data_IF_765490354290
#
_entry.id   IF_765490354290
#
_cell.length_a   1.000
_cell.length_b   1.000
_cell.length_c   1.000
_cell.angle_alpha   90.00
_cell.angle_beta   90.00
_cell.angle_gamma   90.00
#
_symmetry.space_group_name_H-M   'P 1'
#
loop_
_entity.id
_entity.type
_entity.pdbx_description
1 polymer ?
#
# COMPACT_ATOMS: atom_id res chain seq x y z
N UNK A 1 30.48 -8.38 45.17
CA UNK A 1 30.94 -9.26 44.60
C UNK A 1 30.22 -10.32 43.45
N UNK A 2 29.91 -10.29 42.54
CA UNK A 2 30.37 -10.64 41.45
C UNK A 2 29.71 -12.49 41.18
N UNK A 3 29.35 -12.85 40.40
CA UNK A 3 29.40 -12.47 38.91
C UNK A 3 28.00 -13.48 38.10
N UNK A 4 27.41 -12.42 37.25
CA UNK A 4 26.64 -13.09 35.97
C UNK A 4 27.25 -13.70 35.21
N UNK A 5 26.60 -14.93 34.08
CA UNK A 5 26.76 -16.13 33.82
C UNK A 5 27.65 -15.66 32.40
N UNK A 6 28.12 -17.03 32.25
CA UNK A 6 28.96 -17.20 31.12
C UNK A 6 28.76 -16.43 29.59
N UNK A 7 29.50 -15.42 29.56
CA UNK A 7 29.39 -15.39 28.04
C UNK A 7 30.48 -15.61 26.92
N UNK A 8 30.29 -16.13 25.54
CA UNK A 8 31.42 -16.74 25.03
C UNK A 8 32.46 -15.85 24.67
N UNK A 9 33.42 -16.00 24.31
CA UNK A 9 34.97 -14.83 24.14
C UNK A 9 34.71 -15.04 22.30
N UNK A 10 35.42 -14.09 22.04
CA UNK A 10 35.81 -13.67 20.85
C UNK A 10 36.32 -15.22 19.93
N UNK A 11 36.96 -15.74 21.07
CA UNK A 11 37.65 -17.15 20.41
C UNK A 11 37.45 -18.37 20.60
N UNK A 12 35.83 -17.72 21.42
CA UNK A 12 34.96 -19.54 21.35
C UNK A 12 34.18 -20.35 20.87
N UNK A 13 34.98 -21.57 20.21
CA UNK A 13 34.27 -22.10 19.25
C UNK A 13 32.82 -22.56 19.34
N UNK A 14 32.24 -21.77 18.69
CA UNK A 14 30.27 -22.36 18.91
C UNK A 14 30.68 -24.09 18.20
N UNK A 15 29.88 -25.32 18.46
CA UNK A 15 29.98 -26.86 18.04
C UNK A 15 28.54 -26.55 17.14
N UNK A 16 28.63 -26.59 15.98
CA UNK A 16 27.70 -26.70 14.39
C UNK A 16 27.18 -28.16 14.92
N UNK A 17 25.90 -28.49 14.70
CA UNK A 17 25.34 -29.72 14.85
C UNK A 17 25.81 -30.74 13.61
N UNK A 18 25.44 -31.65 14.20
CA UNK A 18 26.21 -33.08 13.65
C UNK A 18 25.69 -33.45 12.05
N UNK A 19 26.25 -32.79 11.46
CA UNK A 19 26.76 -33.11 10.54
C UNK A 19 27.75 -32.91 9.64
N UNK A 20 28.73 -33.87 8.82
CA UNK A 20 30.13 -32.98 8.58
C UNK A 20 29.94 -32.03 7.61
N UNK A 21 30.75 -30.48 7.68
CA UNK A 21 30.62 -29.38 7.04
C UNK A 21 31.08 -29.93 5.70
N UNK A 22 30.85 -29.05 4.77
CA UNK A 22 31.37 -29.29 3.21
C UNK A 22 33.21 -28.69 3.48
N UNK A 23 33.34 -30.04 2.59
CA UNK A 23 35.32 -29.87 2.88
C UNK A 23 35.40 -28.32 2.31
N UNK A 24 35.05 -28.00 1.66
CA UNK A 24 35.31 -26.24 1.16
C UNK A 24 34.27 -25.23 1.52
N UNK A 25 33.21 -25.37 2.49
CA UNK A 25 32.31 -24.47 2.48
C UNK A 25 33.16 -23.43 4.05
N UNK A 26 33.69 -22.01 3.44
CA UNK A 26 34.15 -21.12 4.36
C UNK A 26 32.66 -20.46 5.15
N UNK A 27 32.23 -20.40 6.09
CA UNK A 27 31.24 -19.85 6.66
C UNK A 27 31.56 -18.45 6.60
N UNK A 28 31.34 -17.28 5.81
CA UNK A 28 31.61 -16.01 6.08
C UNK A 28 31.02 -15.12 6.88
N UNK A 29 31.34 -15.09 8.38
CA UNK A 29 30.66 -14.50 9.58
C UNK A 29 30.67 -12.89 9.36
N UNK A 30 30.32 -12.23 10.52
CA UNK A 30 30.35 -10.57 10.26
C UNK A 30 29.86 -9.73 8.80
N UNK A 31 30.83 -8.94 8.86
CA UNK A 31 30.57 -7.99 7.58
C UNK A 31 30.63 -8.83 6.44
N UNK A 32 31.63 -9.63 5.95
CA UNK A 32 31.88 -10.43 4.47
C UNK A 32 30.92 -10.96 4.96
N UNK A 33 29.93 -11.64 5.87
CA UNK A 33 28.78 -12.60 5.55
C UNK A 33 27.86 -12.00 5.46
N UNK A 34 27.38 -10.76 5.79
CA UNK A 34 26.38 -9.80 5.33
C UNK A 34 26.64 -9.41 3.68
N UNK A 35 27.80 -8.52 3.43
CA UNK A 35 27.73 -8.90 2.17
C UNK A 35 28.00 -9.86 0.88
N UNK A 36 27.96 -11.00 1.36
CA UNK A 36 27.69 -12.05 0.48
C UNK A 36 26.30 -12.10 0.61
N UNK A 37 25.82 -11.99 1.33
CA UNK A 37 23.97 -12.53 1.70
C UNK A 37 23.50 -11.15 0.84
N UNK A 38 23.85 -9.78 0.72
CA UNK A 38 23.50 -9.03 0.26
C UNK A 38 23.80 -8.84 -1.83
N UNK A 39 24.64 -10.06 -1.75
CA UNK A 39 24.53 -10.38 -3.34
C UNK A 39 23.58 -11.53 -3.68
N UNK A 40 23.22 -11.99 -2.52
CA UNK A 40 21.88 -12.96 -3.27
C UNK A 40 20.99 -12.97 -4.40
N UNK A 41 21.04 -13.98 -5.23
CA UNK A 41 19.72 -13.66 -6.35
C UNK A 41 18.41 -13.54 -5.06
N UNK A 42 18.36 -14.60 -4.23
CA UNK A 42 16.94 -13.95 -3.41
C UNK A 42 16.70 -12.92 -2.63
N UNK A 43 15.66 -12.20 -3.08
CA UNK A 43 14.82 -10.55 -2.16
C UNK A 43 15.35 -10.52 -1.39
N UNK A 44 14.59 -11.76 -0.35
CA UNK A 44 14.38 -12.04 1.19
C UNK A 44 16.08 -12.12 1.70
N UNK A 45 16.83 -13.00 1.18
CA UNK A 45 17.91 -13.13 2.02
C UNK A 45 19.05 -11.26 1.99
N UNK A 46 18.41 -10.92 0.50
CA UNK A 46 19.12 -9.19 0.44
C UNK A 46 18.39 -8.19 1.86
N UNK A 47 17.04 -8.77 1.69
CA UNK A 47 16.23 -7.32 3.14
C UNK A 47 16.71 -8.10 4.06
N UNK A 48 17.11 -9.17 4.88
CA UNK A 48 17.16 -9.87 6.19
C UNK A 48 18.37 -9.16 6.01
N UNK A 49 19.58 -9.25 5.83
CA UNK A 49 21.20 -8.64 5.72
C UNK A 49 21.41 -7.22 5.20
N UNK A 50 20.18 -6.38 5.09
CA UNK A 50 20.20 -5.03 5.37
C UNK A 50 20.53 -4.71 7.20
N UNK A 51 18.99 -5.46 8.10
CA UNK A 51 19.59 -5.36 8.86
C UNK A 51 20.39 -5.69 9.89
N UNK A 52 21.46 -6.05 9.48
CA UNK A 52 22.26 -7.30 10.18
C UNK A 52 23.42 -6.00 9.59
N UNK A 53 23.69 -5.41 8.68
CA UNK A 53 24.47 -4.40 8.25
C UNK A 53 24.82 -3.45 9.37
N UNK A 54 23.81 -3.07 10.01
CA UNK A 54 23.65 -1.85 10.87
C UNK A 54 24.54 -2.26 12.26
N UNK A 55 24.82 -3.50 12.51
CA UNK A 55 25.93 -4.21 13.58
C UNK A 55 27.10 -3.78 13.04
N UNK A 56 27.31 -2.98 12.22
CA UNK A 56 28.96 -2.67 11.36
C UNK A 56 29.49 -1.31 11.51
N UNK A 57 28.75 -0.66 12.24
CA UNK A 57 29.27 1.09 12.59
C UNK A 57 29.03 1.75 10.48
N UNK A 58 30.03 2.04 10.41
CA UNK A 58 30.08 3.24 9.33
C UNK A 58 30.30 2.31 7.88
N UNK A 59 30.84 1.07 7.96
CA UNK A 59 31.08 -0.10 7.03
C UNK A 59 29.70 -0.63 6.45
N UNK A 60 28.89 -1.33 7.81
CA UNK A 60 27.77 -1.64 7.58
C UNK A 60 27.01 -0.27 7.34
N UNK A 61 26.81 0.73 7.85
CA UNK A 61 25.76 1.60 7.04
C UNK A 61 26.09 2.44 5.62
N UNK A 62 26.96 2.26 5.22
CA UNK A 62 27.39 2.23 4.02
C UNK A 62 27.04 1.12 2.70
N UNK A 63 26.72 0.04 3.35
CA UNK A 63 25.98 -1.27 2.18
C UNK A 63 24.57 -0.68 2.59
N UNK A 64 24.39 -0.63 3.71
CA UNK A 64 22.63 0.08 3.31
C UNK A 64 21.95 1.15 2.60
N UNK A 65 23.08 2.29 2.38
CA UNK A 65 23.10 3.01 1.48
C UNK A 65 23.04 2.75 0.37
N UNK A 66 24.15 1.39 -0.23
CA UNK A 66 24.52 1.21 -1.24
C UNK A 66 23.21 0.04 -1.56
N UNK A 67 22.14 -0.11 -1.30
CA UNK A 67 21.54 -0.70 -1.15
C UNK A 67 19.96 -0.13 -2.10
N UNK A 68 19.84 1.37 -1.14
CA UNK A 68 18.95 2.13 -2.15
C UNK A 68 19.34 2.03 -3.92
N UNK A 69 20.49 1.56 -4.37
CA UNK A 69 20.50 1.65 -5.54
C UNK A 69 20.38 0.04 -6.38
N UNK A 70 19.85 -1.08 -5.50
CA UNK A 70 19.08 -2.65 -5.80
C UNK A 70 18.29 -2.41 -6.92
N UNK A 71 18.43 -3.53 -7.76
CA UNK A 71 17.37 -3.69 -8.76
C UNK A 71 16.37 -3.69 -8.31
N UNK A 72 15.78 -4.75 -7.07
CA UNK A 72 14.39 -4.78 -6.40
C UNK A 72 14.24 -3.70 -5.65
N UNK A 73 13.08 -3.04 -5.88
CA UNK A 73 12.11 -1.92 -5.23
C UNK A 73 12.08 -2.84 -3.70
N UNK A 74 11.46 -3.88 -3.32
CA UNK A 74 11.90 -4.42 -1.78
C UNK A 74 12.59 -4.07 -0.78
N UNK A 75 13.65 -4.63 -2.28
CA UNK A 75 15.63 -4.20 -1.20
C UNK A 75 15.54 -2.85 -0.46
N UNK A 76 15.17 -1.62 -1.70
CA UNK A 76 15.15 0.08 -1.92
C UNK A 76 14.73 0.41 -0.31
N UNK A 77 13.51 -0.33 -0.48
CA UNK A 77 12.29 0.30 0.24
C UNK A 77 12.86 -0.06 1.92
N UNK A 78 13.14 -1.10 1.90
CA UNK A 78 14.05 -1.67 3.50
C UNK A 78 14.82 -0.88 3.63
N UNK A 79 15.83 -0.56 2.83
CA UNK A 79 17.35 0.22 2.88
C UNK A 79 16.66 1.54 3.33
N UNK A 80 15.90 2.44 2.48
CA UNK A 80 15.49 3.78 2.73
C UNK A 80 14.68 3.62 4.48
N UNK A 81 13.76 2.32 4.81
CA UNK A 81 13.45 2.56 6.11
C UNK A 81 14.43 2.70 7.07
N UNK A 82 15.67 1.85 6.66
CA UNK A 82 16.53 1.87 7.82
C UNK A 82 17.29 3.19 7.94
N UNK A 83 17.35 3.65 6.59
CA UNK A 83 17.94 4.83 6.74
C UNK A 83 17.40 6.12 7.27
N UNK A 84 16.06 6.42 7.10
CA UNK A 84 15.18 7.68 7.24
C UNK A 84 15.49 8.17 9.01
N UNK A 85 15.31 7.11 9.73
CA UNK A 85 15.54 7.51 11.43
C UNK A 85 17.45 8.02 11.27
N UNK A 86 18.14 7.87 10.88
CA UNK A 86 19.41 7.60 11.06
C UNK A 86 20.13 9.38 10.80
N UNK A 87 21.01 9.87 11.79
CA UNK A 87 21.32 10.55 12.04
C UNK A 87 22.96 11.33 11.57
N UNK A 88 23.75 9.87 11.07
CA UNK A 88 25.03 9.97 10.53
C UNK A 88 24.68 10.91 9.02
N UNK A 89 25.96 11.32 9.23
CA UNK A 89 26.25 12.33 7.09
C UNK A 89 25.65 11.45 6.31
N UNK A 90 26.30 10.15 6.44
CA UNK A 90 26.24 9.40 5.26
C UNK A 90 24.68 8.92 4.70
N UNK A 91 23.95 8.72 5.98
CA UNK A 91 22.92 8.07 5.58
C UNK A 91 21.26 9.67 4.97
N UNK A 92 22.02 10.49 5.88
CA UNK A 92 21.27 11.88 5.09
C UNK A 92 21.78 12.34 3.89
N UNK A 93 23.24 12.18 3.85
CA UNK A 93 23.80 12.34 2.22
C UNK A 93 22.79 10.75 1.19
N UNK A 94 22.78 9.99 1.33
CA UNK A 94 22.15 8.51 0.47
C UNK A 94 20.86 9.02 0.50
N UNK A 95 20.40 9.78 1.56
CA UNK A 95 18.33 10.13 1.24
C UNK A 95 18.28 11.58 0.54
N UNK A 96 19.14 12.44 0.98
CA UNK A 96 19.02 13.78 -0.40
C UNK A 96 18.75 13.51 -1.66
N UNK A 97 19.70 12.44 -2.05
CA UNK A 97 19.49 12.46 -3.64
C UNK A 97 18.62 11.19 -3.73
N UNK A 98 17.84 11.00 -3.21
CA UNK A 98 16.62 9.56 -3.40
C UNK A 98 15.24 9.83 -3.60
N UNK A 99 14.75 9.68 -4.67
CA UNK A 99 13.12 9.61 -4.75
C UNK A 99 12.82 8.96 -3.97
N UNK A 100 12.24 8.48 -2.73
CA UNK A 100 11.63 7.62 -1.95
C UNK A 100 10.05 7.49 -2.54
N UNK A 101 9.50 8.33 -3.08
CA UNK A 101 7.96 8.70 -3.71
C UNK A 101 8.03 7.37 -4.54
N UNK A 102 8.46 6.83 -5.26
CA UNK A 102 8.66 5.59 -6.14
C UNK A 102 8.90 3.99 -5.33
N UNK A 103 9.25 4.75 -4.09
CA UNK A 103 9.06 3.25 -3.13
C UNK A 103 7.94 2.75 -2.62
N UNK A 104 7.09 3.42 -2.44
CA UNK A 104 5.76 2.82 -1.64
C UNK A 104 4.74 2.61 -2.85
N UNK A 105 4.47 1.82 -2.51
CA UNK A 105 3.11 0.99 -3.65
C UNK A 105 1.91 1.85 -3.13
N UNK A 106 1.67 2.45 -4.38
CA UNK A 106 0.27 3.79 -4.21
C UNK A 106 -0.63 3.63 -5.57
N UNK A 107 -1.55 4.19 -5.15
CA UNK A 107 -2.85 3.48 -6.48
C UNK A 107 -2.49 4.88 -7.11
N UNK A 108 -2.06 4.34 -8.60
CA UNK A 108 -2.00 5.82 -9.13
C UNK A 108 -3.14 5.31 -10.28
N UNK A 109 -3.55 6.56 -10.50
CA UNK A 109 -4.76 7.28 -11.32
C UNK A 109 -4.16 6.87 -12.90
N UNK A 110 -4.56 6.29 -14.05
CA UNK A 110 -4.03 6.54 -15.24
C UNK A 110 -4.31 7.72 -15.37
N UNK A 111 -3.37 8.09 -16.28
CA UNK A 111 -2.80 9.17 -16.83
C UNK A 111 -4.05 9.45 -17.72
N UNK A 112 -4.80 10.77 -17.88
CA UNK A 112 -5.46 10.81 -19.09
C UNK A 112 -5.45 10.55 -20.42
N UNK A 113 -6.39 10.24 -20.89
CA UNK A 113 -6.93 9.41 -22.05
C UNK A 113 -7.02 8.06 -22.67
N UNK A 114 -6.95 7.08 -21.06
CA UNK A 114 -6.93 5.68 -21.32
C UNK A 114 -8.73 5.39 -21.25
N UNK A 115 -9.41 5.29 -21.77
CA UNK A 115 -10.92 4.72 -21.65
C UNK A 115 -11.34 3.84 -21.06
N UNK A 116 -10.47 2.96 -20.66
CA UNK A 116 -10.37 1.82 -20.26
C UNK A 116 -9.03 1.13 -19.44
N UNK A 117 -8.26 1.18 -18.10
CA UNK A 117 -7.71 1.45 -17.24
C UNK A 117 -7.79 -0.23 -16.66
N UNK A 118 -7.24 -1.03 -16.98
CA UNK A 118 -6.87 -2.23 -16.02
C UNK A 118 -5.54 -1.92 -15.31
N UNK A 119 -5.51 -2.47 -13.91
CA UNK A 119 -3.90 -2.51 -13.55
C UNK A 119 -2.91 -3.26 -13.83
N UNK A 120 -2.08 -2.72 -14.21
CA UNK A 120 -0.78 -2.97 -15.07
C UNK A 120 0.23 -3.65 -14.13
N UNK A 121 0.04 -2.82 -13.34
CA UNK A 121 1.30 -3.21 -11.93
C UNK A 121 0.56 -3.64 -10.32
N UNK A 122 0.74 -4.37 -9.54
CA UNK A 122 -0.11 -4.85 -8.64
C UNK A 122 0.99 -5.91 -7.40
N UNK A 123 1.36 -5.31 -6.10
CA UNK A 123 2.14 -5.82 -5.50
C UNK A 123 3.81 -5.75 -5.94
N UNK A 124 4.05 -4.35 -6.75
CA UNK A 124 5.05 -4.78 -7.24
C UNK A 124 5.21 -5.75 -8.64
N UNK A 125 4.41 -6.50 -9.01
CA UNK A 125 4.40 -7.66 -10.04
C UNK A 125 4.23 -6.80 -11.08
N UNK A 126 4.16 -7.31 -12.50
CA UNK A 126 3.72 -7.11 -13.70
C UNK A 126 2.12 -7.78 -13.16
N UNK A 127 0.84 -7.43 -13.95
CA UNK A 127 -0.10 -7.93 -13.74
C UNK A 127 -0.57 -8.25 -15.37
N UNK A 128 -0.70 -9.72 -15.34
CA UNK A 128 -0.90 -10.68 -16.48
C UNK A 128 -2.41 -11.53 -16.29
N UNK A 129 -3.28 -11.29 -17.61
CA UNK A 129 -4.46 -11.77 -17.41
C UNK A 129 -3.93 -13.36 -17.34
N UNK A 130 -4.70 -14.28 -16.50
CA UNK A 130 -4.56 -16.03 -16.53
C UNK A 130 -5.47 -16.26 -17.90
N UNK A 131 -4.27 -17.25 -18.42
CA UNK A 131 -4.89 -17.90 -19.25
C UNK A 131 -5.13 -19.38 -18.69
N UNK A 132 -5.81 -20.71 -18.88
CA UNK A 132 -5.54 -21.71 -18.63
C UNK A 132 -4.85 -22.69 -20.08
N UNK A 133 -5.01 -22.18 -20.89
CA UNK A 133 -4.31 -22.78 -21.83
C UNK A 133 -2.59 -22.32 -21.79
N UNK A 134 -2.37 -21.83 -21.11
CA UNK A 134 -0.52 -21.22 -21.37
C UNK A 134 -0.47 -21.52 -19.35
N UNK A 135 -1.05 -21.88 -18.50
CA UNK A 135 -1.01 -22.08 -17.11
C UNK A 135 -0.11 -20.97 -16.45
N UNK A 136 -0.20 -21.47 -15.13
CA UNK A 136 0.41 -20.43 -14.22
C UNK A 136 2.01 -20.58 -14.19
N UNK A 137 2.85 -20.11 -15.25
CA UNK A 137 4.04 -19.54 -15.28
C UNK A 137 5.17 -19.50 -14.52
N UNK A 138 4.63 -18.44 -13.85
CA UNK A 138 5.35 -17.41 -12.62
C UNK A 138 4.61 -17.23 -11.31
N UNK A 139 4.39 -17.93 -10.92
CA UNK A 139 3.57 -18.02 -9.53
C UNK A 139 3.97 -16.95 -8.58
N UNK A 140 4.96 -16.67 -8.44
CA UNK A 140 5.89 -15.83 -7.50
C UNK A 140 6.04 -14.47 -8.14
N UNK A 141 6.42 -14.21 -9.38
CA UNK A 141 6.66 -12.76 -10.11
C UNK A 141 5.84 -12.29 -10.86
N UNK A 142 4.57 -12.70 -10.60
CA UNK A 142 3.20 -12.35 -12.04
C UNK A 142 2.43 -12.06 -10.79
N UNK A 143 1.35 -11.12 -11.18
CA UNK A 143 0.34 -10.96 -10.19
C UNK A 143 -0.93 -11.64 -11.22
N UNK A 144 -1.44 -12.70 -11.23
CA UNK A 144 -2.79 -12.92 -12.32
C UNK A 144 -3.74 -12.30 -12.21
N UNK A 145 -4.36 -12.09 -13.35
CA UNK A 145 -5.62 -11.08 -12.89
C UNK A 145 -6.63 -12.23 -13.71
N UNK A 146 -7.85 -12.05 -13.06
CA UNK A 146 -9.03 -12.71 -13.68
C UNK A 146 -9.86 -11.67 -13.91
N UNK A 147 -10.73 -11.48 -15.20
CA UNK A 147 -11.15 -10.02 -15.59
C UNK A 147 -12.47 -10.57 -16.71
N UNK A 148 -13.36 -9.85 -16.44
CA UNK A 148 -14.45 -10.18 -17.07
C UNK A 148 -15.17 -8.57 -17.92
N UNK A 149 -14.73 -8.95 -19.36
CA UNK A 149 -15.19 -8.24 -19.99
C UNK A 149 -17.05 -8.11 -20.60
N UNK A 150 -17.52 -7.47 -20.40
CA UNK A 150 -19.14 -7.31 -20.53
C UNK A 150 -19.62 -7.97 -21.80
N UNK A 151 -19.00 -8.05 -22.64
CA UNK A 151 -19.53 -8.94 -23.87
C UNK A 151 -18.23 -10.53 -23.62
N UNK A 152 -18.09 -10.66 -22.65
CA UNK A 152 -17.51 -12.11 -22.81
C UNK A 152 -18.27 -13.13 -22.11
N UNK A 153 -18.94 -14.47 -22.58
CA UNK A 153 -19.67 -15.21 -22.14
C UNK A 153 -19.25 -15.66 -20.48
N UNK A 154 -18.38 -15.77 -20.62
CA UNK A 154 -17.27 -16.71 -18.85
C UNK A 154 -17.98 -16.06 -18.10
N UNK A 155 -18.45 -16.57 -16.73
CA UNK A 155 -18.58 -15.84 -15.81
C UNK A 155 -17.40 -15.62 -14.72
N UNK A 156 -17.11 -14.63 -13.90
CA UNK A 156 -16.24 -14.84 -13.11
C UNK A 156 -15.64 -15.92 -12.07
N UNK A 157 -17.19 -16.85 -11.53
CA UNK A 157 -16.83 -17.90 -11.45
C UNK A 157 -16.72 -19.36 -11.72
N UNK A 158 -16.52 -19.44 -13.41
CA UNK A 158 -15.99 -19.93 -14.27
C UNK A 158 -14.54 -20.15 -14.09
N UNK A 159 -14.36 -18.24 -14.37
CA UNK A 159 -12.38 -18.13 -14.41
C UNK A 159 -11.89 -18.41 -13.00
N UNK A 160 -12.26 -18.32 -12.24
CA UNK A 160 -12.07 -18.23 -10.75
C UNK A 160 -11.53 -20.04 -10.61
N UNK A 161 -13.01 -20.64 -10.91
CA UNK A 161 -12.76 -22.79 -11.08
C UNK A 161 -11.61 -22.71 -11.77
N UNK A 162 -11.34 -22.19 -12.79
CA UNK A 162 -10.70 -22.58 -14.13
C UNK A 162 -9.25 -22.37 -13.14
N UNK A 163 -8.53 -21.12 -12.87
CA UNK A 163 -7.47 -21.07 -11.92
C UNK A 163 -6.98 -22.08 -10.64
N UNK A 164 -8.23 -22.22 -10.27
CA UNK A 164 -8.49 -23.05 -9.13
C UNK A 164 -8.00 -24.59 -9.43
N UNK A 165 -7.60 -24.86 -10.90
CA UNK A 165 -7.57 -25.66 -11.07
C UNK A 165 -6.12 -26.67 -11.73
N UNK A 166 -5.67 -25.06 -11.92
CA UNK A 166 -4.30 -24.88 -12.02
C UNK A 166 -3.18 -26.03 -11.05
N UNK A 167 -2.01 -26.76 -11.79
CA UNK A 167 -1.38 -27.31 -10.70
C UNK A 167 -0.47 -26.62 -10.42
N UNK A 168 -0.33 -25.30 -10.44
CA UNK A 168 0.41 -24.37 -9.64
C UNK A 168 -0.18 -23.26 -8.85
N UNK A 169 -1.57 -23.28 -8.71
CA UNK A 169 -2.28 -22.61 -7.97
C UNK A 169 -1.43 -22.60 -6.32
N UNK A 170 -1.48 -23.69 -5.59
CA UNK A 170 -0.71 -23.41 -4.15
C UNK A 170 0.57 -22.71 -4.33
N UNK A 171 0.93 -22.33 -4.99
CA UNK A 171 2.76 -21.18 -5.49
C UNK A 171 1.81 -20.27 -5.95
N UNK A 172 0.64 -19.72 -6.26
CA UNK A 172 0.40 -18.16 -6.56
C UNK A 172 0.52 -17.31 -5.60
N UNK A 173 0.95 -16.24 -5.71
CA UNK A 173 1.33 -15.00 -4.47
C UNK A 173 0.29 -14.29 -4.87
N UNK A 174 0.21 -13.35 -5.67
CA UNK A 174 -0.73 -12.58 -6.23
C UNK A 174 -2.19 -12.89 -6.96
N UNK A 175 -2.96 -12.30 -6.75
CA UNK A 175 -4.38 -12.59 -7.50
C UNK A 175 -5.05 -11.00 -7.52
N UNK A 176 -5.13 -10.79 -8.72
CA UNK A 176 -6.45 -9.43 -9.07
C UNK A 176 -7.64 -9.84 -9.58
N UNK A 177 -8.70 -9.29 -9.21
CA UNK A 177 -10.02 -10.10 -9.32
C UNK A 177 -10.95 -8.93 -9.53
N UNK A 178 -11.26 -8.51 -10.83
CA UNK A 178 -12.03 -7.88 -11.68
C UNK A 178 -13.58 -7.73 -10.79
N UNK A 179 -14.17 -5.94 -10.99
CA UNK A 179 -15.42 -6.81 -11.03
C UNK A 179 -16.21 -7.11 -12.42
N UNK A 180 -17.45 -7.92 -12.24
CA UNK A 180 -18.17 -8.02 -13.25
C UNK A 180 -19.92 -7.81 -13.23
N UNK A 181 -20.21 -7.51 -14.40
CA UNK A 181 -21.66 -7.02 -14.47
C UNK A 181 -22.60 -8.39 -15.44
N UNK A 182 -22.92 -9.30 -14.48
CA UNK A 182 -23.55 -10.76 -14.70
C UNK A 182 -25.49 -9.93 -15.26
N UNK A 183 -25.80 -10.66 -16.44
CA UNK A 183 -27.18 -10.62 -16.50
C UNK A 183 -27.71 -10.74 -15.78
N UNK A 184 -28.15 -11.15 -14.11
CA UNK A 184 -28.69 -11.18 -13.27
C UNK A 184 -28.26 -10.40 -12.21
N UNK A 185 -28.53 -9.15 -11.71
CA UNK A 185 -28.34 -7.97 -11.62
C UNK A 185 -28.05 -8.28 -9.43
N UNK A 186 -29.07 -9.55 -9.30
CA UNK A 186 -29.12 -9.79 -7.47
C UNK A 186 -27.55 -10.83 -7.62
N UNK A 187 -27.20 -11.12 -7.96
CA UNK A 187 -25.71 -11.55 -8.06
C UNK A 187 -24.68 -11.22 -7.76
N UNK A 188 -24.63 -10.03 -8.63
CA UNK A 188 -23.60 -9.11 -8.56
C UNK A 188 -23.12 -8.71 -7.72
N UNK A 189 -22.68 -9.08 -6.60
CA UNK A 189 -22.19 -8.97 -5.44
C UNK A 189 -20.66 -9.59 -4.87
N UNK A 190 -19.59 -9.38 -4.63
CA UNK A 190 -18.09 -9.56 -4.06
C UNK A 190 -18.66 -11.08 -3.37
N UNK A 191 -19.40 -11.39 -2.60
CA UNK A 191 -19.72 -12.10 -1.57
C UNK A 191 -19.61 -13.69 -2.24
N UNK A 192 -19.74 -13.53 -3.13
CA UNK A 192 -19.80 -15.32 -3.72
C UNK A 192 -18.44 -15.49 -4.42
N UNK A 193 -17.60 -14.53 -5.07
CA UNK A 193 -16.00 -14.42 -4.47
C UNK A 193 -15.37 -14.60 -3.46
N UNK A 194 -15.49 -14.09 -1.97
CA UNK A 194 -15.55 -14.46 -1.06
C UNK A 194 -15.54 -15.63 -0.63
N UNK A 195 -16.32 -15.98 -0.76
CA UNK A 195 -16.87 -17.59 -0.64
C UNK A 195 -15.83 -18.26 -1.28
N UNK A 196 -16.08 -18.70 -2.36
CA UNK A 196 -15.23 -19.10 -3.25
C UNK A 196 -13.61 -18.57 -2.55
N UNK A 197 -13.06 -17.97 -2.33
CA UNK A 197 -12.09 -17.84 -1.80
C UNK A 197 -11.38 -18.26 -0.64
N UNK A 198 -12.37 -18.36 0.02
CA UNK A 198 -12.69 -18.93 1.50
C UNK A 198 -12.56 -20.62 1.60
N UNK A 199 -13.47 -20.80 0.53
CA UNK A 199 -13.58 -22.10 0.10
C UNK A 199 -11.90 -22.83 -0.66
N UNK A 200 -11.23 -22.01 -0.90
CA UNK A 200 -10.21 -22.31 -2.24
C UNK A 200 -8.98 -22.44 -0.90
N UNK A 201 -9.11 -22.22 0.16
CA UNK A 201 -7.50 -21.99 1.09
C UNK A 201 -6.50 -23.00 1.40
N UNK A 202 -6.84 -24.33 0.94
CA UNK A 202 -5.82 -25.60 0.68
C UNK A 202 -5.24 -25.37 -1.02
N UNK A 203 -6.35 -24.36 -1.72
CA UNK A 203 -5.72 -24.60 -2.74
C UNK A 203 -4.93 -23.54 -3.14
N UNK A 204 -4.93 -21.82 -2.42
CA UNK A 204 -4.32 -20.98 -2.45
C UNK A 204 -3.06 -20.15 -1.44
N UNK A 205 -2.41 -21.20 -1.15
CA UNK A 205 -1.96 -21.59 0.23
C UNK A 205 -0.51 -20.66 -0.01
N UNK A 206 -0.33 -19.98 -0.76
CA UNK A 206 0.61 -19.12 -1.16
C UNK A 206 0.93 -17.46 -1.59
N UNK A 207 -0.92 -17.25 -1.40
CA UNK A 207 -1.42 -16.42 -1.33
C UNK A 207 -0.98 -14.86 -0.59
N UNK A 208 -0.17 -14.20 -1.23
CA UNK A 208 0.73 -13.11 -0.25
C UNK A 208 -0.35 -11.35 -0.66
N UNK A 209 -0.80 -11.65 -1.93
CA UNK A 209 -1.49 -9.74 -2.51
C UNK A 209 -2.84 -10.25 -2.79
N UNK A 210 -4.00 -9.74 -2.92
CA UNK A 210 -5.12 -10.28 -3.36
C UNK A 210 -5.73 -8.57 -3.35
N UNK A 211 -5.93 -8.39 -4.83
CA UNK A 211 -6.82 -7.39 -5.68
C UNK A 211 -8.32 -7.32 -5.54
N UNK A 212 -9.43 -7.07 -5.27
CA UNK A 212 -10.91 -7.28 -5.51
C UNK A 212 -11.87 -6.39 -5.99
N UNK A 213 -11.93 -6.19 -7.30
CA UNK A 213 -12.43 -5.13 -7.67
C UNK A 213 -12.23 -4.19 -8.94
N UNK A 214 -10.61 -4.68 -9.30
CA UNK A 214 -10.32 -4.49 -10.26
C UNK A 214 -11.22 -3.88 -11.81
N UNK A 215 -10.85 -2.79 -12.33
CA UNK A 215 -11.87 -2.14 -13.59
C UNK A 215 -11.46 -1.17 -14.27
N UNK A 216 -11.58 -1.35 -15.67
CA UNK A 216 -11.41 -0.68 -16.35
C UNK A 216 -12.21 0.87 -16.54
N UNK A 217 -11.46 1.48 -15.94
CA UNK A 217 -12.58 3.03 -15.56
C UNK A 217 -12.80 2.99 -17.46
N UNK A 218 -14.00 3.26 -17.50
CA UNK A 218 -14.39 2.91 -19.00
C UNK A 218 -15.79 3.08 -19.30
N UNK A 219 -16.91 3.72 -17.97
CA UNK A 219 -18.14 3.81 -18.18
C UNK A 219 -18.86 3.23 -16.76
N UNK A 220 -17.80 2.62 -16.02
CA UNK A 220 -18.48 1.68 -14.81
C UNK A 220 -18.23 3.02 -13.83
N UNK A 221 -19.20 3.66 -13.20
CA UNK A 221 -18.81 4.20 -11.72
C UNK A 221 -18.42 3.22 -10.80
N UNK A 222 -17.72 3.54 -10.06
CA UNK A 222 -16.85 3.00 -8.80
C UNK A 222 -18.00 2.66 -7.64
N UNK A 223 -19.31 3.02 -7.78
CA UNK A 223 -20.64 3.42 -6.69
C UNK A 223 -21.24 2.02 -7.08
N UNK A 224 -21.16 1.28 -8.68
CA UNK A 224 -21.72 0.56 -9.41
C UNK A 224 -21.17 -0.82 -8.63
N UNK A 225 -19.65 -1.04 -8.45
CA UNK A 225 -19.09 -2.13 -7.64
C UNK A 225 -19.54 -2.29 -5.76
N UNK A 226 -20.35 -3.66 -5.87
CA UNK A 226 -20.92 -3.94 -4.96
C UNK A 226 -20.16 -5.01 -4.19
N UNK A 227 -19.77 -4.58 -3.43
CA UNK A 227 -19.12 -4.96 -2.16
C UNK A 227 -19.56 -6.06 -1.16
N UNK A 228 -19.17 -6.88 -0.20
CA UNK A 228 -19.10 -7.67 0.42
C UNK A 228 -18.26 -7.67 1.83
N UNK A 229 -18.62 -8.25 2.56
CA UNK A 229 -17.67 -8.21 4.10
C UNK A 229 -16.71 -8.98 3.53
N UNK A 230 -15.41 -8.18 3.58
CA UNK A 230 -13.92 -8.85 3.43
C UNK A 230 -12.99 -9.41 3.93
N UNK A 231 -13.58 -9.29 5.15
CA UNK A 231 -12.80 -9.87 6.45
C UNK A 231 -12.58 -11.21 6.79
N UNK A 232 -13.07 -12.44 6.07
CA UNK A 232 -12.78 -13.56 6.02
C UNK A 232 -12.35 -13.77 4.76
N UNK A 233 -11.73 -13.05 4.21
CA UNK A 233 -10.19 -13.64 3.00
C UNK A 233 -9.23 -12.97 3.98
N UNK A 234 -9.37 -12.86 5.03
CA UNK A 234 -7.83 -12.46 5.91
C UNK A 234 -7.74 -13.68 7.25
N UNK A 235 -9.05 -14.19 7.54
CA UNK A 235 -8.50 -15.14 8.12
C UNK A 235 -8.28 -16.42 7.11
N UNK A 236 -9.15 -16.66 6.34
CA UNK A 236 -8.44 -17.62 5.37
C UNK A 236 -7.16 -18.35 4.97
N UNK A 237 -6.74 -16.62 4.93
CA UNK A 237 -4.74 -16.26 3.81
C UNK A 237 -4.53 -15.70 5.27
N UNK A 238 -3.70 -16.78 5.63
CA UNK A 238 -2.34 -15.98 6.79
C UNK A 238 -1.09 -15.36 6.43
N UNK A 239 -1.12 -15.84 4.87
CA UNK A 239 0.36 -14.97 4.64
C UNK A 239 -0.20 -13.57 3.62
N UNK A 240 -1.61 -13.26 3.83
CA UNK A 240 -1.80 -11.92 3.37
C UNK A 240 -1.10 -10.75 3.32
N UNK A 241 0.25 -10.20 2.88
CA UNK A 241 0.61 -9.14 2.88
C UNK A 241 0.12 -7.61 2.06
N UNK A 242 -0.61 -8.37 1.61
CA UNK A 242 -1.38 -7.17 0.97
C UNK A 242 -2.82 -7.23 0.43
N UNK A 243 -3.56 -6.19 1.33
CA UNK A 243 -5.21 -6.45 0.34
C UNK A 243 -5.84 -5.40 0.11
N UNK A 244 -6.26 -5.06 -1.51
CA UNK A 244 -6.44 -3.97 -1.79
C UNK A 244 -8.12 -4.30 -2.18
N UNK A 245 -8.83 -2.91 -1.77
CA UNK A 245 -10.47 -2.94 -2.37
C UNK A 245 -10.56 -1.88 -2.87
N UNK A 246 -11.79 -1.79 -4.05
CA UNK A 246 -12.74 -1.26 -5.17
C UNK A 246 -13.68 -1.15 -5.18
N UNK A 247 -14.42 -0.19 -4.64
CA UNK A 247 -15.62 0.13 -4.78
C UNK A 247 -16.30 -0.13 -3.09
N UNK A 248 -17.42 1.41 -2.89
CA UNK A 248 -17.41 1.56 -1.45
C UNK A 248 -19.10 0.56 -0.78
N UNK A 249 -19.86 0.57 -2.37
CA UNK A 249 -21.22 0.16 -2.27
C UNK A 249 -20.92 -1.12 -1.08
N UNK A 250 -21.35 -1.66 0.11
CA UNK A 250 -21.53 -2.96 0.27
C UNK A 250 -20.59 -3.42 1.00
N UNK A 251 -19.29 -2.67 1.41
CA UNK A 251 -17.89 -3.03 1.63
C UNK A 251 -18.30 -3.00 3.08
N UNK A 252 -17.48 -4.00 3.88
CA UNK A 252 -17.59 -4.14 5.24
C UNK A 252 -16.56 -4.65 5.59
N UNK A 253 -16.53 -4.62 6.70
CA UNK A 253 -15.10 -5.28 7.54
C UNK A 253 -16.11 -5.69 8.64
N UNK A 254 -15.60 -6.71 9.39
CA UNK A 254 -15.79 -7.13 10.94
C UNK A 254 -14.34 -7.58 11.63
N UNK A 255 -14.71 -7.41 12.98
CA UNK A 255 -13.69 -7.10 14.11
C UNK A 255 -12.52 -8.80 13.90
N UNK A 256 -11.23 -8.57 13.19
CA UNK A 256 -10.18 -9.56 12.82
C UNK A 256 -9.31 -9.32 13.07
N UNK A 257 -8.24 -10.28 13.86
CA UNK A 257 -6.81 -10.19 13.72
C UNK A 257 -6.27 -10.71 12.48
N UNK A 258 -5.04 -9.76 12.00
CA UNK A 258 -4.15 -10.41 11.05
C UNK A 258 -2.97 -9.90 11.03
N UNK A 259 -1.93 -11.10 11.43
CA UNK A 259 -0.34 -11.26 11.27
C UNK A 259 0.51 -10.26 10.54
N UNK A 260 0.16 -10.49 9.75
CA UNK A 260 0.91 -10.06 7.99
C UNK A 260 0.37 -9.23 7.27
N UNK A 261 -0.87 -8.11 7.42
CA UNK A 261 -1.27 -7.70 6.55
C UNK A 261 -0.25 -6.24 6.88
N UNK A 262 0.58 -6.10 5.70
CA UNK A 262 1.51 -5.04 5.70
C UNK A 262 0.74 -3.45 4.95
N UNK A 263 0.00 -3.97 3.80
CA UNK A 263 -0.83 -2.85 3.30
C UNK A 263 -2.35 -3.45 2.60
N UNK A 264 -3.08 -2.03 3.29
CA UNK A 264 -4.62 -1.44 2.94
C UNK A 264 -4.82 -0.75 2.62
N UNK A 265 -5.57 -0.73 1.44
CA UNK A 265 -5.80 0.21 0.44
C UNK A 265 -7.42 0.31 -0.19
N UNK A 266 -8.11 0.98 -0.09
CA UNK A 266 -9.90 1.19 -0.11
C UNK A 266 -9.76 2.59 -1.30
N UNK A 267 -10.04 1.98 -2.41
CA UNK A 267 -10.40 3.01 -3.13
C UNK A 267 -12.05 2.93 -3.19
N UNK A 268 -12.51 3.90 -2.95
CA UNK A 268 -14.00 4.40 -3.39
C UNK A 268 -14.48 5.80 -4.24
N UNK A 269 -15.30 6.08 -5.09
CA UNK A 269 -15.66 7.18 -4.87
C UNK A 269 -16.49 8.04 -3.27
N UNK A 270 -17.28 7.24 -2.26
CA UNK A 270 -17.66 7.19 -1.16
C UNK A 270 -17.24 6.08 -0.45
N UNK A 271 -16.80 6.87 0.66
CA UNK A 271 -16.43 5.92 2.00
C UNK A 271 -17.47 6.16 3.38
N UNK A 272 -17.73 5.18 3.72
CA UNK A 272 -18.66 4.89 4.42
C UNK A 272 -18.26 5.17 6.11
N UNK A 273 -18.97 5.96 6.81
CA UNK A 273 -18.03 6.07 8.28
C UNK A 273 -18.01 4.65 8.86
N UNK A 274 -19.08 3.99 8.71
CA UNK A 274 -19.56 2.71 9.23
C UNK A 274 -18.31 1.89 8.47
N UNK A 275 -18.26 1.90 7.64
CA UNK A 275 -16.82 0.92 7.11
C UNK A 275 -15.64 1.47 7.67
N UNK A 276 -15.08 2.89 7.75
CA UNK A 276 -14.21 3.33 8.59
C UNK A 276 -13.76 3.05 9.89
N UNK A 277 -15.31 3.20 10.84
CA UNK A 277 -15.09 2.19 12.11
C UNK A 277 -15.11 0.76 12.10
N UNK A 278 -15.18 0.04 11.22
CA UNK A 278 -15.01 -1.02 11.35
C UNK A 278 -13.49 -1.62 10.83
N UNK A 279 -12.84 -0.61 10.46
CA UNK A 279 -11.39 -0.97 9.78
C UNK A 279 -10.50 -0.46 10.98
N UNK A 280 -11.19 0.54 11.82
CA UNK A 280 -10.79 1.08 13.33
C UNK A 280 -10.69 0.11 14.40
N UNK A 281 -11.84 -1.08 14.46
CA UNK A 281 -11.22 -2.18 15.44
C UNK A 281 -11.19 -3.65 14.68
N UNK A 282 -10.28 -3.45 13.43
CA UNK A 282 -9.58 -4.77 13.28
C UNK A 282 -7.90 -4.16 14.04
N UNK A 283 -7.05 -5.85 14.20
CA UNK A 283 -6.32 -5.82 14.70
C UNK A 283 -5.48 -6.39 13.60
N UNK A 284 -4.60 -5.45 13.63
CA UNK A 284 -3.72 -4.97 12.19
C UNK A 284 -2.17 -4.61 12.25
N UNK A 285 -1.43 -5.74 13.48
CA UNK A 285 -0.01 -5.19 14.16
C UNK A 285 1.01 -5.48 13.03
N UNK A 286 1.06 -5.78 12.05
CA UNK A 286 1.94 -5.27 10.75
C UNK A 286 1.61 -4.33 9.85
N UNK A 287 0.75 -3.47 10.12
CA UNK A 287 0.08 -2.43 8.93
C UNK A 287 1.28 -1.08 9.02
N UNK A 288 1.95 -1.61 7.54
CA UNK A 288 3.17 -0.13 7.46
C UNK A 288 2.62 0.60 6.40
N UNK A 289 1.70 0.39 5.45
CA UNK A 289 0.94 1.26 4.46
C UNK A 289 -0.83 1.20 5.05
N UNK A 290 -1.42 2.37 5.04
CA UNK A 290 -2.64 2.60 4.99
C UNK A 290 -3.56 3.63 4.09
N UNK A 291 -4.17 3.24 3.41
CA UNK A 291 -4.66 3.96 2.44
C UNK A 291 -5.95 4.29 1.99
N UNK A 292 -6.71 5.06 1.96
CA UNK A 292 -8.28 5.91 1.85
C UNK A 292 -8.76 6.38 0.78
N UNK A 293 -9.61 6.02 0.14
CA UNK A 293 -10.28 7.08 -1.27
C UNK A 293 -11.48 7.51 -0.20
N UNK A 294 -11.63 8.48 0.44
CA UNK A 294 -12.72 9.17 0.98
C UNK A 294 -13.79 9.78 -0.03
N UNK A 295 -13.79 10.20 -0.95
CA UNK A 295 -14.79 10.27 -1.70
C UNK A 295 -15.49 11.74 -1.62
N UNK A 296 -16.94 11.19 -2.24
CA UNK A 296 -17.55 12.86 -1.68
C UNK A 296 -19.26 12.76 -1.58
N UNK A 297 -20.02 13.23 -1.11
CA UNK A 297 -21.18 13.04 -1.12
C UNK A 297 -22.15 12.84 -1.84
N UNK A 298 -22.07 12.67 -3.54
CA UNK A 298 -22.53 12.28 -4.39
C UNK A 298 -22.92 10.76 -4.61
N UNK A 299 -21.45 10.27 -4.20
CA UNK A 299 -21.22 8.56 -4.14
C UNK A 299 -22.07 8.20 -2.51
N UNK A 300 -22.19 8.76 -1.81
CA UNK A 300 -22.80 8.40 -0.31
C UNK A 300 -22.08 8.45 0.90
N UNK A 301 -21.15 9.09 0.26
CA UNK A 301 -19.92 9.52 1.69
C UNK A 301 -21.10 9.62 2.65
N UNK A 302 -20.56 9.46 3.94
CA UNK A 302 -21.45 10.06 5.17
C UNK A 302 -20.53 9.91 6.56
N UNK A 303 -19.09 10.02 5.81
CA UNK A 303 -18.26 10.32 7.16
C UNK A 303 -17.47 11.78 6.78
N UNK A 304 -17.11 12.34 8.28
CA UNK A 304 -16.23 13.41 8.37
C UNK A 304 -14.92 13.21 9.06
N UNK A 305 -14.45 14.33 9.40
CA UNK A 305 -12.65 14.19 9.71
C UNK A 305 -13.03 13.84 11.20
N UNK A 306 -14.27 13.65 11.88
CA UNK A 306 -14.11 12.85 13.52
C UNK A 306 -13.82 11.60 13.51
N UNK A 307 -14.72 11.00 12.25
CA UNK A 307 -14.21 9.38 11.96
C UNK A 307 -13.11 8.80 11.47
N UNK A 308 -12.08 10.12 11.32
CA UNK A 308 -10.54 9.87 11.36
C UNK A 308 -9.91 10.03 12.42
N UNK A 309 -10.32 10.57 13.82
CA UNK A 309 -9.35 10.86 14.81
C UNK A 309 -8.76 9.57 15.50
N UNK A 310 -9.76 8.17 15.10
CA UNK A 310 -8.53 6.93 15.78
C UNK A 310 -7.91 6.73 15.01
N UNK A 311 -8.03 7.21 13.68
CA UNK A 311 -6.17 6.66 12.69
C UNK A 311 -5.58 7.47 12.89
N UNK A 312 -5.63 8.89 13.13
CA UNK A 312 -4.68 10.12 13.29
C UNK A 312 -4.09 10.11 14.25
N UNK A 313 -4.37 9.67 15.57
CA UNK A 313 -4.30 9.66 16.77
C UNK A 313 -2.60 8.92 16.86
N UNK A 314 -2.33 7.92 16.05
CA UNK A 314 -1.28 7.12 15.98
C UNK A 314 -0.94 6.27 16.60
N UNK A 315 -2.22 5.60 17.57
CA UNK A 315 -2.40 4.79 18.49
C UNK A 315 -2.43 2.97 17.71
N UNK A 316 -3.48 3.36 16.65
CA UNK A 316 -4.08 1.76 16.09
C UNK A 316 -3.39 1.05 15.42
N UNK A 317 -2.45 1.91 14.68
CA UNK A 317 -1.67 1.24 13.66
C UNK A 317 -0.37 1.74 13.79
N UNK A 318 1.11 1.03 14.73
CA UNK A 318 1.90 1.30 15.52
C UNK A 318 3.05 1.34 14.41
N UNK A 319 3.09 0.52 13.61
CA UNK A 319 4.63 0.79 12.22
C UNK A 319 3.82 1.27 11.19
N UNK A 320 2.33 2.17 11.32
CA UNK A 320 2.23 2.86 9.90
C UNK A 320 3.50 3.82 9.27
N UNK A 321 3.85 3.43 8.31
CA UNK A 321 4.71 4.62 7.77
C UNK A 321 3.97 5.47 6.53
N UNK A 322 3.12 4.42 5.98
CA UNK A 322 2.66 5.44 5.14
C UNK A 322 0.65 5.65 5.07
N UNK A 323 0.88 7.34 5.23
CA UNK A 323 -1.20 7.37 5.72
C UNK A 323 -1.76 8.17 4.11
N UNK A 324 -2.09 7.44 3.37
CA UNK A 324 -3.13 8.03 3.01
C UNK A 324 -4.59 8.36 2.49
N UNK A 325 -4.66 9.37 3.62
CA UNK A 325 -6.28 10.07 2.97
C UNK A 325 -6.44 10.88 1.54
N UNK A 326 -6.61 9.79 0.86
CA UNK A 326 -7.09 10.70 -0.37
C UNK A 326 -8.33 10.54 -1.33
N UNK A 327 -8.17 11.30 -2.19
CA UNK A 327 -9.99 11.75 -3.05
C UNK A 327 -10.89 12.22 -2.00
N UNK A 328 -10.56 12.77 -1.06
CA UNK A 328 -11.59 13.64 -0.11
C UNK A 328 -12.40 15.01 -0.41
N UNK A 329 -13.54 15.19 -0.14
CA UNK A 329 -14.36 16.23 -0.06
C UNK A 329 -14.03 17.43 0.49
N UNK A 330 -13.82 16.85 1.90
CA UNK A 330 -13.11 17.36 2.92
C UNK A 330 -11.47 17.67 3.60
N UNK A 331 -10.93 17.73 2.24
CA UNK A 331 -9.14 17.41 2.62
C UNK A 331 -8.68 18.62 3.66
N UNK A 332 -9.27 20.25 3.40
CA UNK A 332 -9.00 20.90 4.19
C UNK A 332 -9.38 20.83 5.84
N UNK A 333 -10.18 20.21 6.21
CA UNK A 333 -10.48 19.89 7.28
C UNK A 333 -9.46 18.59 8.07
N UNK A 334 -9.15 18.15 7.14
CA UNK A 334 -8.15 16.77 7.60
C UNK A 334 -7.01 17.65 7.77
N UNK A 335 -6.62 18.35 6.80
CA UNK A 335 -5.30 19.01 6.89
C UNK A 335 -5.14 19.43 8.19
N UNK A 336 -6.26 20.22 8.51
CA UNK A 336 -6.15 21.24 9.84
C UNK A 336 -6.08 20.02 11.27
N UNK A 337 -7.27 18.99 11.11
CA UNK A 337 -6.59 17.92 12.11
C UNK A 337 -5.66 17.28 12.01
N UNK A 338 -4.61 16.89 11.30
CA UNK A 338 -3.14 16.63 11.35
C UNK A 338 -2.70 17.47 11.71
N UNK A 339 -2.66 18.76 11.84
CA UNK A 339 -1.52 20.16 12.13
C UNK A 339 -1.16 19.17 13.52
N UNK A 340 -1.89 19.03 14.48
CA UNK A 340 -0.92 18.48 15.88
C UNK A 340 -1.30 16.31 16.25
N UNK A 341 -1.95 16.17 14.93
CA UNK A 341 -2.41 14.57 15.13
C UNK A 341 -0.42 13.85 15.68
N UNK A 342 -0.57 13.09 16.64
CA UNK A 342 0.41 12.28 16.99
C UNK A 342 1.12 11.60 15.41
N UNK A 343 0.44 10.67 14.48
CA UNK A 343 0.69 10.17 13.51
C UNK A 343 1.82 10.71 12.83
N UNK A 344 1.70 11.82 12.49
CA UNK A 344 2.81 13.02 11.77
C UNK A 344 3.67 12.83 12.35
N UNK A 345 4.26 12.13 13.62
CA UNK A 345 5.97 12.44 14.08
C UNK A 345 5.72 10.32 14.08
N UNK A 346 5.09 9.84 13.63
CA UNK A 346 5.51 7.94 12.98
C UNK A 346 5.41 7.95 11.54
N UNK A 347 4.56 8.45 10.41
CA UNK A 347 4.54 8.35 9.50
C UNK A 347 5.82 8.62 8.85
N UNK A 348 6.13 8.07 7.39
CA UNK A 348 6.66 9.09 6.70
C UNK A 348 6.59 9.49 5.35
N UNK A 349 5.23 8.87 5.27
CA UNK A 349 4.55 9.82 3.70
C UNK A 349 3.14 10.27 4.50
N UNK A 350 2.83 11.24 4.04
CA UNK A 350 1.29 11.81 3.97
C UNK A 350 0.75 11.98 2.27
N UNK A 351 -0.17 11.66 2.59
CA UNK A 351 -0.76 11.58 1.20
C UNK A 351 -2.15 11.95 0.97
N UNK A 352 -2.31 13.88 1.07
CA UNK A 352 -3.53 14.43 0.48
C UNK A 352 -3.97 14.53 -0.68
N UNK A 353 -3.37 13.54 -2.01
CA UNK A 353 -3.46 13.95 -3.32
C UNK A 353 -5.01 13.70 -3.71
N UNK A 354 -5.69 14.02 -5.06
CA UNK A 354 -6.79 14.15 -5.47
C UNK A 354 -7.72 14.94 -4.65
N UNK A 355 -7.60 15.24 -3.74
CA UNK A 355 -9.00 16.14 -2.59
C UNK A 355 -9.27 17.25 -3.28
N UNK A 356 -9.58 18.05 -2.18
CA UNK A 356 -9.88 19.39 -2.58
C UNK A 356 -9.20 20.72 -1.22
N UNK A 357 -7.68 20.38 -1.25
CA UNK A 357 -7.19 21.00 -0.43
C UNK A 357 -6.82 22.47 -1.42
N UNK A 358 -7.11 23.35 -0.47
CA UNK A 358 -6.84 24.69 -0.61
C UNK A 358 -5.67 25.19 0.04
N UNK A 359 -5.38 26.54 -0.52
CA UNK A 359 -4.39 27.70 0.61
C UNK A 359 -5.02 27.41 1.68
N UNK A 360 -5.93 27.39 2.42
CA UNK A 360 -6.08 28.12 3.60
C UNK A 360 -6.22 26.60 4.48
N UNK A 361 -5.77 25.26 4.31
CA UNK A 361 -5.78 23.88 4.58
C UNK A 361 -4.11 23.35 4.55
N UNK A 362 -3.33 24.16 3.27
CA UNK A 362 -2.16 23.74 3.13
C UNK A 362 -1.36 24.85 4.27
N UNK A 363 -1.76 26.56 4.51
CA UNK A 363 -0.81 27.27 5.09
C UNK A 363 -1.55 26.03 6.88
N UNK A 364 -2.80 25.88 7.36
CA UNK A 364 -2.67 25.08 8.37
C UNK A 364 -1.43 23.90 8.38
N UNK A 365 -1.10 22.93 7.45
CA UNK A 365 -0.39 21.90 7.24
C UNK A 365 0.99 22.78 7.19
N UNK A 366 1.46 24.08 6.65
CA UNK A 366 2.55 24.74 7.15
C UNK A 366 3.13 25.14 8.55
N UNK A 367 2.20 25.39 9.44
CA UNK A 367 1.71 25.57 10.98
C UNK A 367 2.50 24.35 11.73
N UNK A 368 2.18 23.00 11.35
CA UNK A 368 2.19 21.73 11.56
C UNK A 368 3.61 21.37 12.32
N UNK A 369 4.21 21.76 13.54
CA UNK A 369 5.63 21.12 14.03
C UNK A 369 6.22 19.87 13.85
N UNK A 370 5.37 18.96 12.91
CA UNK A 370 6.08 17.80 12.44
C UNK A 370 6.12 17.86 11.37
N UNK A 371 5.25 18.88 10.08
CA UNK A 371 5.65 18.43 8.88
C UNK A 371 7.13 18.08 8.37
N UNK A 372 8.37 18.48 9.11
CA UNK A 372 9.55 18.28 8.68
C UNK A 372 9.63 16.68 9.04
N UNK A 373 9.22 16.25 9.85
CA UNK A 373 9.69 15.04 10.42
C UNK A 373 8.94 13.93 9.19
N UNK A 374 8.27 13.84 8.03
CA UNK A 374 7.51 13.52 6.98
C UNK A 374 9.14 13.33 6.19
N UNK A 375 9.25 11.87 5.12
CA UNK A 375 9.98 12.63 4.29
C UNK A 375 9.32 13.01 2.52
N UNK A 376 8.13 12.76 3.03
CA UNK A 376 6.94 12.66 1.79
C UNK A 376 5.77 13.31 2.03
N UNK A 377 5.37 14.94 1.52
CA UNK A 377 3.86 15.11 1.55
C UNK A 377 3.58 15.53 0.05
N UNK A 378 2.80 14.53 0.03
CA UNK A 378 1.93 14.65 -1.50
C UNK A 378 0.76 15.43 -1.49
N UNK A 379 0.15 16.59 -1.87
CA UNK A 379 -0.72 17.56 -2.02
C UNK A 379 -0.89 17.26 -3.46
N UNK A 380 -0.88 16.54 -4.84
CA UNK A 380 -0.70 16.98 -5.96
C UNK A 380 -2.08 16.85 -6.01
N UNK A 381 -2.92 17.08 -7.50
CA UNK A 381 -4.11 16.94 -7.95
C UNK A 381 -5.34 17.60 -6.67
N UNK A 382 -4.83 18.53 -6.05
CA UNK A 382 -5.75 19.68 -5.13
C UNK A 382 -6.11 20.94 -5.88
N UNK A 383 -6.04 22.04 -5.04
CA UNK A 383 -6.53 23.63 -5.76
C UNK A 383 -5.71 24.46 -5.12
N UNK A 384 -4.19 24.23 -4.74
CA UNK A 384 -3.02 25.07 -4.65
C UNK A 384 -2.98 26.30 -5.07
N UNK A 385 -2.82 27.48 -4.55
CA UNK A 385 -1.70 28.10 -5.49
C UNK A 385 -0.51 28.43 -5.62
N UNK A 386 -0.01 29.07 -7.05
CA UNK A 386 1.70 29.11 -6.97
C UNK A 386 2.30 29.07 -6.01
N UNK A 387 1.87 30.50 -4.80
CA UNK A 387 2.51 30.68 -3.58
C UNK A 387 2.22 29.96 -2.45
N UNK A 388 1.48 29.18 -2.49
CA UNK A 388 1.81 28.00 -1.36
C UNK A 388 2.21 26.80 -1.88
N UNK A 389 2.51 26.75 -3.03
CA UNK A 389 3.56 25.65 -3.29
C UNK A 389 5.07 26.11 -3.31
N UNK A 390 5.04 26.88 -3.43
CA UNK A 390 6.33 27.37 -3.38
C UNK A 390 6.60 27.54 -1.60
N UNK A 391 5.96 27.62 -0.93
CA UNK A 391 5.92 27.61 0.51
C UNK A 391 6.58 26.04 0.80
N UNK A 392 5.78 24.99 0.48
CA UNK A 392 6.06 23.67 0.68
C UNK A 392 6.76 23.27 0.38
N UNK A 393 7.28 23.93 -1.40
CA UNK A 393 8.66 23.30 -1.59
C UNK A 393 10.12 24.04 -0.58
N UNK A 394 9.92 24.72 0.15
CA UNK A 394 10.84 25.40 0.99
C UNK A 394 10.82 24.35 2.28
N UNK A 395 9.97 23.45 2.27
CA UNK A 395 9.98 22.19 3.53
C UNK A 395 10.99 21.30 3.67
N UNK A 396 11.89 20.94 4.33
CA UNK A 396 12.73 19.89 4.93
C UNK A 396 12.11 18.97 4.33
N UNK A 397 11.08 18.21 4.13
CA UNK A 397 10.69 17.21 3.72
C UNK A 397 10.39 17.57 1.99
N UNK A 398 10.10 16.45 1.49
CA UNK A 398 9.53 16.20 -0.18
C UNK A 398 8.00 16.64 -0.44
N UNK A 399 8.07 17.75 -0.59
CA UNK A 399 6.54 18.37 -1.12
C UNK A 399 6.50 17.54 -2.49
N UNK A 400 5.44 17.10 -2.98
CA UNK A 400 4.93 16.80 -4.34
C UNK A 400 3.50 17.31 -4.39
N UNK A 401 3.50 18.48 -5.82
CA UNK A 401 2.03 19.50 -5.96
C UNK A 401 1.98 19.51 -7.18
N UNK A 402 1.77 18.12 -7.82
CA UNK A 402 1.70 18.15 -9.13
C UNK A 402 0.01 18.30 -9.71
N UNK A 403 -0.51 18.79 -10.51
CA UNK A 403 -1.68 18.90 -11.41
C UNK A 403 -2.79 19.48 -10.53
N UNK A 404 -2.11 20.32 -9.96
CA UNK A 404 -3.82 21.12 -9.72
C UNK A 404 -4.74 21.35 -10.27
N UNK A 405 -5.61 21.83 -9.62
CA UNK A 405 -6.85 21.37 -10.56
C UNK A 405 -7.68 22.75 -10.18
N UNK A 406 -8.00 23.68 -10.86
CA UNK A 406 -9.03 24.83 -10.89
C UNK A 406 -10.48 24.85 -10.31
N UNK A 407 -10.89 25.30 -9.36
CA UNK A 407 -12.01 25.55 -8.71
C UNK A 407 -13.24 25.71 -9.95
N UNK A 408 -14.25 24.92 -10.09
CA UNK A 408 -15.53 25.93 -11.32
C UNK A 408 -16.53 26.16 -10.33
N UNK A 409 -16.81 26.93 -11.49
CA UNK A 409 -18.31 28.23 -10.61
C UNK A 409 -19.70 27.67 -11.13
N UNK A 410 -20.36 27.04 -9.81
CA UNK A 410 -21.46 27.04 -10.16
C UNK A 410 -22.56 27.96 -9.57
N UNK A 411 -23.82 28.33 -10.43
CA UNK A 411 -24.88 28.87 -10.59
C UNK A 411 -25.38 29.38 -8.89
N UNK A 412 -25.06 28.41 -8.29
CA UNK A 412 -26.22 28.55 -7.04
C UNK A 412 -25.06 28.50 -6.05
N UNK A 413 -24.17 27.70 -5.40
CA UNK A 413 -23.31 28.12 -5.02
C UNK A 413 -21.74 28.23 -5.02
N UNK A 414 -21.36 29.06 -6.08
CA UNK A 414 -20.44 29.95 -6.44
C UNK A 414 -19.31 28.69 -6.91
N UNK A 415 -17.55 29.30 -6.46
CA UNK A 415 -16.75 28.32 -6.62
C UNK A 415 -17.05 26.98 -6.03
N UNK A 416 -16.56 26.12 -6.68
CA UNK A 416 -16.05 24.92 -5.89
C UNK A 416 -15.09 24.01 -6.28
N UNK A 417 -14.68 23.23 -5.27
CA UNK A 417 -13.71 22.45 -5.65
C UNK A 417 -14.11 20.88 -5.29
N UNK A 418 -13.39 19.79 -6.02
CA UNK A 418 -14.39 18.83 -6.37
C UNK A 418 -13.14 18.12 -6.12
N UNK A 419 -13.02 16.37 -5.83
CA UNK A 419 -11.86 15.24 -5.76
C UNK A 419 -11.66 14.59 -6.49
N UNK A 420 -10.90 14.13 -7.30
CA UNK A 420 -10.80 13.73 -8.62
C UNK A 420 -11.37 12.42 -8.96
N UNK A 421 -11.94 11.70 -8.51
CA UNK A 421 -12.53 10.52 -8.85
C UNK A 421 -13.86 11.16 -9.20
N UNK A 422 -14.62 12.06 -8.18
CA UNK A 422 -16.02 12.26 -8.81
C UNK A 422 -16.31 13.48 -10.23
N UNK A 423 -14.78 13.63 -10.62
CA UNK A 423 -14.73 14.58 -11.81
C UNK A 423 -14.82 13.43 -12.61
N UNK A 424 -14.84 11.85 -13.02
CA UNK A 424 -14.84 11.00 -14.01
C UNK A 424 -15.85 10.93 -14.16
N UNK A 425 -17.35 10.97 -13.16
CA UNK A 425 -18.44 11.38 -13.43
C UNK A 425 -19.19 12.67 -14.42
N UNK A 426 -18.68 13.66 -14.28
CA UNK A 426 -18.91 14.78 -15.15
C UNK A 426 -18.83 14.58 -16.76
N UNK A 427 -18.41 13.86 -17.06
CA UNK A 427 -18.26 13.15 -18.45
C UNK A 427 -19.45 12.15 -18.81
N UNK A 428 -20.14 11.82 -17.84
CA UNK A 428 -21.64 11.05 -18.44
C UNK A 428 -23.15 11.69 -18.04
#
# INVERSE_FOLDING_TARGET
>A
MSNNPKQPKQDDAVFGGAAPAPVAGVVLGGLEGAKHRLSSAAVETRIAALADCLNYGEAGLNLVARALQDKSKRVRKQAYLLLRQRKEPQAIQALQEYKAWNLFERFDLPVENEFFYYTKTFANRKVEEFDPETSIVDPAGIAYALRCDYYEKEEMTDKLAGLLQDPQANKLEALVISWWISFMPSTNSFSVIIDMLVAATEKLTSLKALFLGDLGLGGTDLSLIRQSDVSPVLEAYPKLEMLQVRGGNGLAFSSTWHDNLEILAIETGGLSRQTIAQICVMDLPALKHFELWLGNYYYGIDSSVEDLIPIISGNLFTNLNYLGLRNSEYTDEIAVALVEAPVMQQIAVLDLSMGTLGDEGALALLESPAINQLDILNVSENFLSEDIIKQLQQLDCQAIADRQKQPYYEEDYGFKRYCSVADLAKYY
#
